data_IF_914499672627
#
_entry.id   IF_914499672627
#
_cell.length_a   1.000
_cell.length_b   1.000
_cell.length_c   1.000
_cell.angle_alpha   90.00
_cell.angle_beta   90.00
_cell.angle_gamma   90.00
#
_symmetry.space_group_name_H-M   'P 1'
#
loop_
_entity.id
_entity.type
_entity.pdbx_description
1 polymer ?
#
# COMPACT_ATOMS: atom_id res chain seq x y z
N UNK A 1 -21.38 5.15 17.00
CA UNK A 1 -21.00 5.21 15.80
C UNK A 1 -19.86 5.43 15.61
N UNK A 2 -18.93 4.74 15.28
CA UNK A 2 -17.29 5.48 14.97
C UNK A 2 -17.01 6.61 14.56
N UNK A 3 -16.67 7.78 15.02
CA UNK A 3 -16.41 9.08 14.53
C UNK A 3 -15.08 8.95 13.35
N UNK A 4 -15.59 9.73 12.22
CA UNK A 4 -14.36 9.93 11.33
C UNK A 4 -13.75 11.03 11.59
N UNK A 5 -12.35 10.74 11.72
CA UNK A 5 -11.09 11.49 11.81
C UNK A 5 -9.95 10.93 10.30
N UNK A 6 -9.23 12.15 10.57
CA UNK A 6 -8.55 12.20 9.57
C UNK A 6 -6.87 12.07 9.48
N UNK A 7 -5.64 11.12 9.90
CA UNK A 7 -4.56 11.32 9.97
C UNK A 7 -4.05 11.59 8.76
N UNK A 8 -3.06 12.68 8.82
CA UNK A 8 -2.02 13.09 7.69
C UNK A 8 -1.13 12.33 8.68
N UNK A 9 0.08 11.98 8.18
CA UNK A 9 0.97 11.20 8.04
C UNK A 9 2.60 11.71 7.30
N UNK A 10 3.37 12.08 7.40
CA UNK A 10 4.51 12.46 6.68
C UNK A 10 5.08 13.49 6.78
N UNK A 11 6.22 14.11 5.62
CA UNK A 11 6.58 15.02 5.40
C UNK A 11 5.76 16.17 4.61
N UNK A 12 5.92 17.50 5.04
CA UNK A 12 5.36 18.62 3.99
C UNK A 12 6.19 19.07 2.99
N UNK A 13 6.14 18.26 1.87
CA UNK A 13 6.78 18.15 0.55
C UNK A 13 6.12 19.00 -0.33
N UNK A 14 4.77 19.80 -0.27
CA UNK A 14 4.20 20.58 -0.77
C UNK A 14 3.49 21.49 -0.12
N UNK A 15 4.00 22.59 0.90
CA UNK A 15 2.89 23.21 1.64
C UNK A 15 1.35 23.94 1.31
N UNK A 16 1.38 24.42 -0.28
CA UNK A 16 0.23 24.95 -0.74
C UNK A 16 -0.86 23.72 -0.98
N UNK A 17 -0.43 22.35 -1.26
CA UNK A 17 -1.10 21.63 -1.68
C UNK A 17 -1.47 21.26 0.16
N UNK A 18 -0.74 21.11 0.94
CA UNK A 18 -0.93 20.76 2.45
C UNK A 18 -2.56 21.81 2.48
N UNK A 19 -1.69 23.14 2.64
CA UNK A 19 -2.59 23.97 3.09
C UNK A 19 -4.47 24.12 2.35
N UNK A 20 -4.54 23.38 1.26
CA UNK A 20 -5.78 23.08 0.47
C UNK A 20 -6.52 21.82 1.06
N UNK A 21 -5.92 20.84 1.19
CA UNK A 21 -6.49 19.84 2.40
C UNK A 21 -6.32 20.11 3.66
N UNK A 22 -5.89 21.06 4.39
CA UNK A 22 -6.01 21.43 5.77
C UNK A 22 -7.48 22.15 5.57
N UNK A 23 -7.76 22.68 4.82
CA UNK A 23 -8.74 24.14 4.38
C UNK A 23 -10.06 22.91 4.34
N UNK A 24 -10.30 22.16 3.33
CA UNK A 24 -11.00 20.89 3.00
C UNK A 24 -11.19 20.44 4.23
N UNK A 25 -10.32 19.96 5.15
CA UNK A 25 -10.36 18.87 6.50
C UNK A 25 -11.53 19.93 7.75
N UNK A 26 -11.37 21.02 7.06
CA UNK A 26 -11.35 22.22 8.79
C UNK A 26 -13.09 22.61 7.97
N UNK A 27 -13.22 22.89 6.95
CA UNK A 27 -15.10 22.86 6.03
C UNK A 27 -15.69 21.32 6.55
N UNK A 28 -15.44 19.62 6.69
CA UNK A 28 -15.63 19.25 7.03
C UNK A 28 -16.05 19.24 8.46
N UNK A 29 -14.69 19.70 9.69
CA UNK A 29 -15.30 19.64 10.64
C UNK A 29 -16.25 20.26 10.99
N UNK A 30 -16.56 21.13 10.78
CA UNK A 30 -17.42 22.43 10.10
C UNK A 30 -18.71 22.40 9.93
N UNK A 31 -18.81 21.26 8.93
CA UNK A 31 -20.32 20.66 8.62
C UNK A 31 -20.71 19.31 9.98
N UNK A 32 -19.92 18.81 10.59
CA UNK A 32 -20.26 17.73 11.72
C UNK A 32 -19.43 16.52 10.85
N UNK A 33 -18.75 15.94 9.13
CA UNK A 33 -19.05 15.39 8.79
C UNK A 33 -17.69 14.74 8.93
N UNK A 34 -16.71 15.16 9.57
CA UNK A 34 -15.44 14.43 10.14
C UNK A 34 -15.29 15.36 11.96
N UNK A 35 -15.04 14.30 12.71
CA UNK A 35 -14.88 15.27 13.96
C UNK A 35 -13.69 15.23 14.55
N UNK A 36 -12.83 15.48 13.47
CA UNK A 36 -11.24 16.09 13.82
C UNK A 36 -9.92 15.01 13.05
N UNK A 37 -8.77 16.15 12.99
CA UNK A 37 -8.04 15.59 12.23
C UNK A 37 -6.89 15.42 13.27
N UNK A 38 -5.78 14.89 13.26
CA UNK A 38 -4.27 14.66 13.78
C UNK A 38 -3.25 15.14 12.43
N UNK A 39 -2.31 15.48 12.66
CA UNK A 39 -1.10 15.83 12.10
C UNK A 39 0.18 15.42 12.60
N UNK A 40 0.47 14.20 12.30
CA UNK A 40 1.78 13.34 12.37
C UNK A 40 3.14 13.71 11.83
N UNK A 41 3.79 14.67 11.88
CA UNK A 41 5.49 14.98 11.18
C UNK A 41 6.42 15.22 12.62
N UNK A 42 7.09 15.70 11.62
CA UNK A 42 8.64 15.86 12.30
C UNK A 42 8.86 17.03 12.74
N UNK A 43 9.56 17.37 13.93
CA UNK A 43 9.64 18.09 14.74
C UNK A 43 10.24 19.63 13.82
N UNK A 44 10.92 19.11 13.14
CA UNK A 44 11.71 19.89 12.22
C UNK A 44 10.64 20.75 10.90
N UNK A 45 9.33 19.97 10.82
CA UNK A 45 8.91 20.37 9.14
C UNK A 45 7.32 20.90 10.08
N UNK A 46 7.60 21.18 11.53
CA UNK A 46 7.05 22.10 12.36
C UNK A 46 6.94 23.28 12.39
N UNK A 47 8.69 23.60 12.55
CA UNK A 47 9.73 24.72 12.70
C UNK A 47 9.62 24.87 11.32
N UNK A 48 10.24 24.33 10.83
CA UNK A 48 10.48 24.84 9.24
C UNK A 48 8.69 25.91 8.29
N UNK A 49 7.59 25.00 8.48
CA UNK A 49 6.62 25.53 8.47
C UNK A 49 5.16 26.51 9.34
N UNK A 50 6.15 27.12 10.59
CA UNK A 50 4.97 27.47 11.38
C UNK A 50 4.08 28.52 11.10
N UNK A 51 4.85 29.59 10.12
CA UNK A 51 3.79 30.20 9.61
C UNK A 51 2.01 29.52 9.21
N UNK A 52 1.90 28.06 8.60
CA UNK A 52 1.22 27.49 7.80
C UNK A 52 0.40 27.04 8.79
N UNK A 53 1.09 26.63 9.80
CA UNK A 53 0.24 26.33 10.95
C UNK A 53 -0.23 27.04 11.91
N UNK A 54 0.51 28.26 12.14
CA UNK A 54 -0.58 28.88 12.77
C UNK A 54 -1.63 29.86 12.28
N UNK A 55 -1.47 29.96 10.19
CA UNK A 55 -2.52 30.51 9.77
C UNK A 55 -3.93 29.14 10.04
N UNK A 56 -3.50 28.13 10.18
CA UNK A 56 -4.41 26.61 10.00
C UNK A 56 -5.12 26.51 11.16
N UNK A 57 -4.76 26.78 12.44
CA UNK A 57 -4.91 26.66 13.56
C UNK A 57 -6.35 25.88 13.61
N UNK A 58 -6.59 25.30 14.04
CA UNK A 58 -7.88 24.85 14.17
C UNK A 58 -8.49 24.07 15.41
N UNK A 59 -9.48 24.42 16.25
CA UNK A 59 -9.23 23.43 17.74
C UNK A 59 -10.00 22.01 17.76
N UNK A 60 -10.05 21.50 16.49
CA UNK A 60 -10.15 19.83 16.30
C UNK A 60 -9.27 19.34 15.25
N UNK A 61 -8.07 19.98 15.14
CA UNK A 61 -7.25 19.82 14.31
C UNK A 61 -5.77 19.53 15.11
N UNK A 62 -5.54 18.74 15.53
CA UNK A 62 -4.50 18.26 17.00
C UNK A 62 -2.63 17.92 15.97
N UNK A 63 -1.57 18.87 16.23
CA UNK A 63 -0.59 18.68 15.31
C UNK A 63 0.18 17.57 16.35
N UNK A 64 0.75 16.38 15.84
CA UNK A 64 1.29 15.65 16.48
C UNK A 64 3.21 15.31 16.85
N UNK A 65 3.73 16.13 17.49
CA UNK A 65 5.31 16.19 17.00
C UNK A 65 5.83 15.10 17.46
N UNK A 66 6.72 14.63 16.48
CA UNK A 66 7.79 13.47 16.64
C UNK A 66 8.89 13.83 16.30
N UNK A 67 10.03 13.23 17.17
CA UNK A 67 11.22 12.92 16.57
C UNK A 67 12.00 11.85 16.30
N UNK A 68 12.42 11.99 14.74
CA UNK A 68 12.84 10.51 14.10
C UNK A 68 13.79 10.13 14.65
N UNK A 69 13.81 8.55 14.59
CA UNK A 69 14.42 7.74 15.34
C UNK A 69 16.06 7.42 14.84
N UNK A 70 16.53 7.91 15.85
CA UNK A 70 17.99 8.13 16.13
C UNK A 70 18.88 7.05 14.96
N UNK A 71 19.81 7.39 14.33
CA UNK A 71 20.57 6.27 13.39
C UNK A 71 19.68 5.73 12.30
N UNK A 72 18.32 5.96 12.32
CA UNK A 72 17.66 5.58 10.64
C UNK A 72 18.32 6.94 9.83
N UNK A 73 18.75 6.62 8.55
CA UNK A 73 19.02 7.71 7.79
C UNK A 73 18.21 7.59 6.19
N UNK A 74 17.65 6.71 6.01
CA UNK A 74 17.13 6.24 4.80
C UNK A 74 16.22 7.10 4.47
N UNK A 75 16.60 7.53 3.21
CA UNK A 75 14.88 8.09 2.64
C UNK A 75 13.91 6.90 2.44
N UNK A 76 12.88 7.27 2.20
CA UNK A 76 11.61 6.35 1.87
C UNK A 76 11.46 5.50 3.45
N UNK A 77 12.24 5.46 4.58
CA UNK A 77 12.42 4.34 5.70
C UNK A 77 10.61 3.84 5.51
N UNK A 78 10.70 3.00 5.99
CA UNK A 78 9.42 2.29 6.49
C UNK A 78 8.93 2.16 7.76
N UNK A 79 10.11 2.69 8.54
CA UNK A 79 10.06 2.65 10.08
C UNK A 79 10.04 3.75 10.36
N UNK A 80 10.51 5.54 9.60
CA UNK A 80 9.57 6.43 9.57
C UNK A 80 8.21 6.38 9.61
N UNK A 81 8.07 6.20 8.29
CA UNK A 81 6.33 5.96 8.02
C UNK A 81 5.33 5.44 9.29
N UNK A 82 5.87 4.24 9.81
CA UNK A 82 5.25 3.72 10.83
C UNK A 82 5.43 4.16 12.26
N UNK A 83 6.39 5.02 12.22
CA UNK A 83 6.19 5.74 13.40
C UNK A 83 5.46 7.24 13.63
N UNK A 84 5.13 7.40 12.66
CA UNK A 84 4.17 9.03 12.16
C UNK A 84 3.01 7.94 12.29
N UNK A 85 2.90 7.51 11.60
CA UNK A 85 1.44 6.58 11.63
C UNK A 85 1.17 6.21 13.02
N UNK A 86 1.63 5.36 13.62
CA UNK A 86 1.33 5.01 15.04
C UNK A 86 1.34 6.16 15.92
N UNK A 87 1.99 6.97 16.15
CA UNK A 87 1.70 8.38 16.63
C UNK A 87 0.77 8.91 16.77
N UNK A 88 0.21 9.38 15.38
CA UNK A 88 -1.34 9.71 14.87
C UNK A 88 -2.30 9.16 15.20
N UNK A 89 -2.39 7.71 14.94
CA UNK A 89 -3.27 6.99 15.55
C UNK A 89 -3.18 6.40 17.31
N UNK A 90 -1.86 6.99 17.47
CA UNK A 90 -2.16 7.14 19.02
C UNK A 90 -3.28 8.03 19.87
N UNK A 91 -3.04 9.43 19.19
CA UNK A 91 -3.43 10.56 19.43
C UNK A 91 -5.11 10.36 18.92
N UNK A 92 -5.58 9.46 18.53
CA UNK A 92 -6.79 9.38 17.75
C UNK A 92 -7.98 8.74 19.39
N UNK A 93 -9.26 8.64 19.17
CA UNK A 93 -10.16 7.99 20.21
C UNK A 93 -10.02 6.50 19.75
N UNK A 94 -9.81 5.56 20.65
CA UNK A 94 -10.04 4.42 20.26
C UNK A 94 -11.08 2.94 19.33
N UNK A 95 -12.04 4.08 18.84
CA UNK A 95 -13.23 4.13 18.36
C UNK A 95 -13.35 4.28 17.14
N UNK A 96 -12.45 5.26 16.65
CA UNK A 96 -12.36 5.99 15.63
C UNK A 96 -12.16 5.58 14.14
N UNK A 97 -12.59 5.70 13.33
CA UNK A 97 -13.03 5.51 12.40
C UNK A 97 -12.07 6.32 11.40
N UNK A 98 -10.60 6.38 10.41
CA UNK A 98 -9.35 6.61 10.40
C UNK A 98 -9.11 6.63 8.74
N UNK A 99 -9.51 8.05 8.25
CA UNK A 99 -8.79 8.52 6.95
C UNK A 99 -7.22 8.65 6.80
N UNK A 100 -6.17 7.75 6.49
CA UNK A 100 -4.81 7.79 6.92
C UNK A 100 -4.63 8.42 5.34
N UNK A 101 -3.95 9.53 5.19
CA UNK A 101 -3.66 10.46 4.21
C UNK A 101 -2.02 10.38 4.72
N UNK A 102 -1.46 11.31 3.59
CA UNK A 102 0.03 11.99 3.30
C UNK A 102 -0.57 13.45 3.31
N UNK A 103 0.54 14.58 3.73
CA UNK A 103 0.61 16.01 3.19
C UNK A 103 0.75 16.16 1.66
N UNK A 104 1.01 15.44 1.13
CA UNK A 104 1.63 15.48 -0.21
C UNK A 104 0.67 14.92 -1.30
N UNK A 105 -0.71 14.22 -0.46
CA UNK A 105 -1.66 14.10 -1.17
C UNK A 105 -2.84 14.69 -1.25
N UNK A 106 -3.57 14.74 -2.41
CA UNK A 106 -4.90 15.51 -2.82
C UNK A 106 -5.81 14.90 -2.70
N UNK A 107 -6.79 14.46 -2.04
CA UNK A 107 -8.12 13.35 -2.05
C UNK A 107 -9.04 14.31 -2.07
N UNK A 108 -9.93 13.87 -2.56
CA UNK A 108 -11.30 14.73 -2.71
C UNK A 108 -12.62 14.09 -1.46
N UNK A 109 -12.31 15.08 -0.61
CA UNK A 109 -12.70 14.28 0.77
C UNK A 109 -14.54 14.89 0.41
N UNK A 110 -15.10 15.02 -0.41
CA UNK A 110 -16.36 15.34 -0.67
C UNK A 110 -17.25 13.71 -0.42
N UNK A 111 -16.83 12.73 -1.18
CA UNK A 111 -16.59 11.30 -1.43
C UNK A 111 -16.54 10.52 -0.30
N UNK A 112 -16.24 11.33 0.96
CA UNK A 112 -15.81 10.66 2.12
C UNK A 112 -16.52 10.11 3.22
N UNK A 113 -17.65 11.14 3.47
CA UNK A 113 -18.97 10.31 4.46
C UNK A 113 -19.58 8.91 3.31
N UNK A 114 -19.87 9.16 2.13
CA UNK A 114 -20.19 8.07 1.64
C UNK A 114 -19.04 6.65 1.37
N UNK A 115 -17.74 6.87 1.01
CA UNK A 115 -16.76 5.88 1.59
C UNK A 115 -16.73 4.97 2.95
N UNK A 116 -16.93 6.29 3.67
CA UNK A 116 -16.95 5.84 5.33
C UNK A 116 -18.18 4.80 5.63
N UNK A 117 -19.34 5.14 5.10
CA UNK A 117 -20.35 4.34 5.38
C UNK A 117 -20.17 2.80 4.67
N UNK A 118 -20.21 3.27 3.34
CA UNK A 118 -19.91 1.65 2.25
C UNK A 118 -18.54 0.84 3.43
N UNK A 119 -17.43 1.38 3.55
CA UNK A 119 -16.91 0.65 4.60
C UNK A 119 -17.48 -0.03 5.83
N UNK A 120 -18.35 0.60 6.54
CA UNK A 120 -19.20 0.29 8.01
C UNK A 120 -20.00 -0.99 7.29
N UNK A 121 -20.60 -0.82 6.48
CA UNK A 121 -21.90 -1.72 6.08
C UNK A 121 -21.03 -2.73 5.02
N UNK A 122 -19.62 -3.16 4.76
CA UNK A 122 -19.31 -4.24 4.33
C UNK A 122 -19.58 -5.21 5.31
N UNK A 123 -19.67 -6.44 4.81
CA UNK A 123 -19.73 -7.42 5.65
C UNK A 123 -18.47 -7.58 6.11
N UNK A 124 -18.41 -8.70 7.42
CA UNK A 124 -17.00 -8.12 8.57
C UNK A 124 -16.11 -9.56 7.28
N UNK A 125 -14.56 -9.27 7.85
CA UNK A 125 -13.61 -10.51 7.17
C UNK A 125 -14.14 -11.61 8.09
N UNK A 126 -13.26 -13.13 7.22
CA UNK A 126 -13.53 -14.33 8.49
C UNK A 126 -13.11 -13.83 9.83
N UNK A 127 -13.16 -14.94 10.08
CA UNK A 127 -12.69 -14.68 11.58
C UNK A 127 -11.49 -16.15 11.88
N UNK A 128 -11.65 -17.13 10.45
CA UNK A 128 -10.03 -17.77 10.68
C UNK A 128 -9.19 -17.84 9.26
N UNK A 129 -8.17 -17.23 9.36
CA UNK A 129 -7.65 -16.26 10.59
C UNK A 129 -8.11 -15.16 10.94
N UNK A 130 -8.37 -14.18 12.49
CA UNK A 130 -9.11 -13.41 12.79
C UNK A 130 -7.90 -12.31 12.79
N UNK A 131 -7.57 -11.42 11.68
CA UNK A 131 -6.85 -10.60 11.31
C UNK A 131 -7.44 -8.86 11.72
N UNK A 132 -8.03 -8.64 10.68
CA UNK A 132 -9.33 -7.60 11.51
C UNK A 132 -10.43 -7.68 11.79
N UNK A 133 -11.03 -6.66 12.62
CA UNK A 133 -12.46 -6.67 13.04
C UNK A 133 -13.18 -6.34 11.93
N UNK A 134 -13.10 -4.98 10.58
CA UNK A 134 -13.93 -4.74 9.41
C UNK A 134 -12.61 -4.87 8.63
N UNK A 135 -13.07 -4.47 7.50
CA UNK A 135 -12.32 -4.86 6.07
C UNK A 135 -11.72 -3.21 6.38
N UNK A 136 -10.32 -3.55 5.35
CA UNK A 136 -9.54 -2.21 5.55
C UNK A 136 -9.71 -1.47 4.12
N UNK A 137 -10.26 -0.46 3.98
CA UNK A 137 -10.14 0.37 2.62
C UNK A 137 -9.08 1.02 2.06
N UNK A 138 -9.12 0.70 0.68
CA UNK A 138 -7.64 1.41 0.02
C UNK A 138 -7.78 1.72 -1.72
N UNK A 139 -7.19 2.52 -1.90
CA UNK A 139 -8.19 3.24 -3.23
C UNK A 139 -7.21 2.20 -4.22
N UNK A 140 -6.38 1.74 -4.45
CA UNK A 140 -5.91 0.59 -5.17
C UNK A 140 -5.11 -0.98 -4.38
N UNK A 141 -5.02 -1.61 -5.49
CA UNK A 141 -3.81 -3.19 -5.57
C UNK A 141 -2.85 -2.65 -6.96
N UNK A 142 -2.01 -3.25 -6.93
CA UNK A 142 -0.91 -3.83 -7.76
C UNK A 142 -1.13 -5.32 -8.38
N UNK A 143 -1.59 -5.59 -8.86
CA UNK A 143 -1.82 -7.22 -9.52
C UNK A 143 -0.62 -7.98 -9.96
N UNK A 144 0.07 -7.68 -10.11
CA UNK A 144 2.11 -7.96 -10.23
C UNK A 144 3.01 -8.06 -9.69
N UNK A 145 2.15 -7.64 -8.67
CA UNK A 145 3.45 -7.95 -7.13
C UNK A 145 2.46 -7.87 -5.70
N UNK A 146 2.61 -9.35 -5.21
CA UNK A 146 1.99 -9.75 -3.77
C UNK A 146 1.92 -8.90 -3.00
N UNK A 147 0.83 -8.39 -2.47
CA UNK A 147 0.86 -7.15 -1.12
C UNK A 147 1.36 -5.90 -1.66
N UNK A 148 1.44 -5.73 -2.99
CA UNK A 148 1.50 -4.12 -3.35
C UNK A 148 0.33 -3.46 -3.21
N UNK A 149 -0.07 -2.73 -2.64
CA UNK A 149 -1.17 -1.89 -1.99
C UNK A 149 -1.04 -0.86 -2.19
N UNK A 150 -1.48 0.42 -2.31
CA UNK A 150 -1.37 1.58 -2.57
C UNK A 150 -1.24 2.12 -0.88
N UNK A 151 -0.10 2.65 -0.26
CA UNK A 151 -0.08 3.32 1.03
C UNK A 151 -0.35 4.92 1.34
N UNK A 152 -0.40 5.49 -0.17
CA UNK A 152 -0.54 6.47 -0.20
C UNK A 152 -1.84 7.41 0.73
N UNK A 153 -3.28 6.70 0.60
CA UNK A 153 -3.88 6.87 1.85
C UNK A 153 -4.87 5.65 2.12
N UNK A 154 -5.40 4.92 2.55
CA UNK A 154 -6.22 4.00 3.36
C UNK A 154 -7.09 4.85 4.58
N UNK A 155 -8.79 3.92 4.44
CA UNK A 155 -9.38 3.97 5.31
C UNK A 155 -9.57 2.83 6.17
N UNK A 156 -9.76 2.51 7.50
CA UNK A 156 -9.95 1.85 8.66
C UNK A 156 -10.25 2.15 9.92
N UNK A 157 -10.81 0.96 10.70
CA UNK A 157 -11.22 1.26 12.12
C UNK A 157 -9.69 1.54 13.03
N UNK A 158 -9.61 2.28 13.95
CA UNK A 158 -8.24 2.69 14.61
C UNK A 158 -7.34 2.03 15.11
N UNK A 159 -8.20 0.18 15.12
CA UNK A 159 -7.97 -1.02 15.54
C UNK A 159 -7.37 -1.82 14.77
N UNK A 160 -7.94 -1.90 13.61
CA UNK A 160 -6.94 -2.12 12.51
C UNK A 160 -6.14 -1.75 11.60
N UNK A 161 -6.18 -0.20 11.67
CA UNK A 161 -5.33 0.54 11.78
C UNK A 161 -3.39 0.52 12.13
N UNK A 162 -4.11 -0.24 13.49
CA UNK A 162 -2.87 -0.31 14.26
C UNK A 162 -2.33 -1.51 14.02
N UNK A 163 -3.16 -2.70 13.20
CA UNK A 163 -2.49 -4.01 12.80
C UNK A 163 -1.54 -3.87 11.79
N UNK A 164 -1.73 -3.03 10.91
CA UNK A 164 -0.64 -2.44 9.90
C UNK A 164 0.50 -1.49 10.24
N UNK A 165 0.95 -1.41 11.82
CA UNK A 165 1.87 -0.67 12.07
C UNK A 165 2.72 -1.84 12.56
N UNK A 166 3.94 -2.02 11.67
CA UNK A 166 5.21 -3.00 11.66
C UNK A 166 6.52 -1.98 12.16
N UNK A 167 7.21 -2.74 13.31
CA UNK A 167 8.37 -2.08 13.34
C UNK A 167 9.60 -2.63 12.94
N UNK A 168 9.41 -4.00 12.64
CA UNK A 168 10.34 -5.06 11.75
C UNK A 168 11.39 -4.34 11.07
N UNK A 169 12.68 -3.60 11.57
CA UNK A 169 13.72 -3.02 10.58
C UNK A 169 14.45 -4.34 9.59
N UNK A 170 14.18 -5.79 9.89
CA UNK A 170 15.06 -6.33 8.30
C UNK A 170 14.66 -6.11 7.34
N UNK A 171 13.80 -5.22 7.00
CA UNK A 171 13.56 -4.90 5.44
C UNK A 171 15.00 -3.83 4.94
N UNK A 172 14.80 -2.79 5.95
CA UNK A 172 16.10 -1.59 6.27
C UNK A 172 17.41 -2.52 5.83
N UNK A 173 17.82 -3.17 6.50
CA UNK A 173 18.98 -3.71 6.70
C UNK A 173 18.90 -4.56 5.67
N UNK A 174 17.64 -5.39 4.91
CA UNK A 174 17.73 -6.23 3.44
C UNK A 174 18.56 -5.46 2.24
N UNK A 175 18.08 -4.11 2.40
CA UNK A 175 18.11 -3.01 1.28
C UNK A 175 19.55 -2.88 1.73
N UNK A 176 20.04 -2.67 2.91
CA UNK A 176 21.09 -2.18 3.17
C UNK A 176 22.13 -3.19 2.81
N UNK A 177 21.89 -4.68 2.73
CA UNK A 177 22.78 -5.53 2.71
C UNK A 177 23.26 -5.92 0.89
N UNK A 178 22.58 -4.83 0.08
CA UNK A 178 23.14 -4.66 -1.36
C UNK A 178 23.87 -3.51 -0.98
N UNK A 179 25.19 -3.08 -0.57
CA UNK A 179 26.02 -2.21 0.25
C UNK A 179 27.39 -2.23 -0.78
N UNK A 180 27.18 -2.11 -1.75
CA UNK A 180 27.67 -1.62 -2.85
C UNK A 180 27.29 -0.50 -3.47
N UNK A 181 27.84 0.96 -2.56
CA UNK A 181 27.71 2.03 -3.19
C UNK A 181 27.25 2.34 -4.44
N UNK A 182 28.00 1.85 -5.66
CA UNK A 182 27.69 1.08 -7.15
C UNK A 182 26.40 0.27 -7.47
N UNK A 183 26.06 0.01 -6.55
CA UNK A 183 24.97 -0.72 -6.89
C UNK A 183 24.02 -0.65 -5.94
N UNK A 184 23.99 0.52 -5.51
CA UNK A 184 22.62 0.94 -4.47
C UNK A 184 21.06 0.87 -6.00
N UNK A 185 20.64 0.17 -5.26
CA UNK A 185 19.14 -0.20 -6.63
C UNK A 185 18.76 1.31 -6.86
N UNK A 186 18.88 1.47 -8.33
CA UNK A 186 18.29 3.08 -8.49
C UNK A 186 16.82 3.26 -7.35
N UNK A 187 17.22 4.63 -7.25
CA UNK A 187 16.20 5.76 -6.56
C UNK A 187 14.24 5.34 -5.91
N UNK A 188 14.04 4.37 -6.33
CA UNK A 188 12.95 3.43 -6.11
C UNK A 188 12.48 2.66 -4.95
N UNK A 189 12.62 3.14 -3.48
CA UNK A 189 12.12 2.04 -2.43
C UNK A 189 11.01 1.49 -2.64
N UNK A 190 10.35 0.60 -2.79
CA UNK A 190 9.19 0.43 -3.79
C UNK A 190 8.31 -1.01 -2.62
N UNK A 191 8.93 -1.08 -1.67
CA UNK A 191 8.62 -2.16 -0.55
C UNK A 191 7.74 -2.26 0.80
N UNK A 192 7.55 -0.78 0.85
CA UNK A 192 7.06 0.13 2.44
C UNK A 192 5.75 -0.73 2.37
N UNK A 193 5.34 -0.23 0.81
CA UNK A 193 3.72 -0.76 0.59
C UNK A 193 3.30 -2.09 1.07
N UNK A 194 4.41 -2.66 0.37
CA UNK A 194 4.18 -4.48 0.14
C UNK A 194 4.27 -5.05 1.76
N UNK A 195 5.24 -4.16 2.66
CA UNK A 195 5.27 -4.70 4.03
C UNK A 195 4.29 -4.67 5.01
N UNK A 196 3.74 -3.45 4.70
CA UNK A 196 2.40 -2.83 5.59
C UNK A 196 1.58 -3.86 5.49
N UNK A 197 0.63 -4.09 4.66
CA UNK A 197 -0.10 -5.05 4.17
C UNK A 197 0.50 -6.37 4.37
N UNK A 198 1.52 -6.78 3.86
CA UNK A 198 1.55 -8.36 4.47
C UNK A 198 1.40 -8.68 5.93
N UNK A 199 2.17 -7.80 6.83
CA UNK A 199 2.63 -7.87 8.06
C UNK A 199 1.64 -8.47 9.04
N UNK A 200 0.23 -8.13 9.13
CA UNK A 200 -0.40 -8.24 9.87
C UNK A 200 -0.80 -9.89 9.54
N UNK A 201 -0.85 -10.68 8.37
CA UNK A 201 -1.16 -11.80 8.02
C UNK A 201 0.15 -12.92 7.58
N UNK A 202 1.48 -12.46 7.99
CA UNK A 202 2.56 -13.30 8.12
C UNK A 202 2.47 -14.26 9.10
N UNK A 203 1.96 -13.73 10.17
CA UNK A 203 1.72 -14.51 11.21
C UNK A 203 0.83 -16.09 11.39
N UNK A 204 -0.06 -15.82 10.36
CA UNK A 204 -0.98 -16.64 9.90
C UNK A 204 -0.78 -17.67 8.78
N UNK A 205 -0.27 -17.78 7.65
CA UNK A 205 0.28 -18.00 6.90
C UNK A 205 1.68 -18.14 6.23
N UNK A 206 2.49 -19.05 6.55
CA UNK A 206 3.76 -19.34 6.66
C UNK A 206 4.58 -18.81 5.18
N UNK A 207 3.63 -19.03 4.22
CA UNK A 207 3.96 -18.74 3.04
C UNK A 207 4.06 -17.36 2.63
N UNK A 208 3.84 -16.63 3.20
CA UNK A 208 3.72 -15.14 3.87
C UNK A 208 5.43 -14.94 4.57
N UNK A 209 5.86 -15.56 4.96
CA UNK A 209 7.56 -15.81 5.62
C UNK A 209 8.28 -16.34 4.36
N UNK A 210 7.72 -17.13 3.44
CA UNK A 210 8.73 -17.70 2.69
C UNK A 210 9.15 -16.63 2.03
N UNK A 211 7.16 -15.85 1.25
CA UNK A 211 7.86 -14.92 0.15
C UNK A 211 8.44 -13.71 0.62
N UNK A 212 8.70 -13.50 2.33
CA UNK A 212 9.67 -12.19 2.71
C UNK A 212 11.33 -12.83 2.23
N UNK A 213 11.22 -13.62 2.59
CA UNK A 213 12.75 -14.14 1.98
C UNK A 213 13.12 -13.42 0.51
N UNK A 214 12.21 -13.64 -0.21
CA UNK A 214 12.27 -12.67 -1.90
C UNK A 214 11.71 -11.17 -2.19
N UNK A 215 10.51 -11.04 -1.39
CA UNK A 215 10.63 -9.63 -1.77
C UNK A 215 11.39 -8.89 -2.46
N UNK A 216 12.16 -8.65 -1.57
CA UNK A 216 13.34 -7.72 -2.34
C UNK A 216 14.17 -8.00 -3.48
N UNK A 217 13.18 -8.68 -4.05
CA UNK A 217 14.00 -9.41 -5.73
C UNK A 217 12.34 -9.03 -6.40
N UNK A 218 11.39 -9.20 -5.68
CA UNK A 218 10.31 -8.98 -6.78
C UNK A 218 9.14 -7.63 -6.79
N UNK A 219 9.38 -6.72 -5.92
CA UNK A 219 9.18 -5.14 -6.10
C UNK A 219 9.89 -4.37 -7.45
N UNK A 220 9.31 -3.21 -7.41
CA UNK A 220 9.40 -2.55 -8.86
C UNK A 220 10.47 -2.22 -8.80
N UNK A 221 11.29 -1.83 -8.21
CA UNK A 221 12.59 -0.89 -8.40
C UNK A 221 13.94 -1.64 -8.92
N UNK A 222 13.28 -3.34 -9.01
CA UNK A 222 14.75 -4.08 -9.47
C UNK A 222 15.12 -4.05 -10.73
N UNK A 223 16.74 -4.86 -10.30
CA UNK A 223 16.81 -4.75 -12.27
C UNK A 223 16.40 -5.28 -12.61
N UNK A 224 16.30 -5.59 -14.31
CA UNK A 224 15.82 -6.48 -15.50
C UNK A 224 14.06 -6.81 -14.71
N UNK A 225 13.55 -5.83 -14.17
CA UNK A 225 11.97 -6.20 -13.73
C UNK A 225 11.45 -6.91 -14.88
N UNK A 226 11.10 -6.64 -16.14
CA UNK A 226 10.51 -7.33 -17.19
C UNK A 226 10.59 -9.20 -16.81
N UNK A 227 12.66 -9.17 -16.66
CA UNK A 227 12.44 -10.45 -16.72
C UNK A 227 12.39 -11.42 -15.73
N UNK A 228 12.42 -10.48 -14.27
CA UNK A 228 11.74 -10.74 -13.21
C UNK A 228 10.77 -11.71 -13.03
N UNK A 229 9.47 -10.59 -14.01
CA UNK A 229 7.89 -10.99 -13.88
C UNK A 229 8.16 -11.98 -14.98
N UNK A 230 8.70 -12.28 -15.95
CA UNK A 230 8.66 -13.03 -17.39
C UNK A 230 8.77 -14.50 -16.50
N UNK A 231 9.81 -14.38 -15.71
CA UNK A 231 10.27 -15.79 -14.45
C UNK A 231 9.09 -16.08 -13.42
N UNK A 232 8.74 -15.42 -12.98
CA UNK A 232 7.36 -15.41 -11.73
C UNK A 232 6.37 -15.71 -12.72
N UNK A 233 5.45 -15.74 -13.49
CA UNK A 233 4.59 -15.71 -14.21
C UNK A 233 4.45 -17.06 -14.85
N UNK A 234 6.04 -17.60 -15.11
CA UNK A 234 6.25 -19.05 -15.61
C UNK A 234 6.24 -19.82 -14.25
N UNK A 235 6.52 -19.52 -13.17
CA UNK A 235 6.80 -20.15 -11.69
C UNK A 235 5.40 -20.27 -11.27
N UNK A 236 5.09 -21.84 -10.59
CA UNK A 236 4.06 -22.76 -9.47
C UNK A 236 4.13 -21.76 -8.88
N UNK A 237 4.75 -21.79 -8.02
CA UNK A 237 5.52 -21.30 -6.53
C UNK A 237 5.11 -19.41 -6.37
N UNK A 238 5.35 -19.20 -7.38
CA UNK A 238 4.89 -17.48 -7.35
C UNK A 238 2.66 -17.44 -7.84
N UNK A 239 2.52 -18.38 -8.28
CA UNK A 239 1.01 -18.28 -8.29
C UNK A 239 0.07 -18.62 -6.97
N UNK A 240 1.27 -19.23 -5.98
CA UNK A 240 1.03 -19.58 -4.51
C UNK A 240 0.65 -18.46 -4.07
N UNK A 241 1.87 -17.50 -4.45
CA UNK A 241 1.69 -16.02 -3.33
C UNK A 241 0.75 -15.05 -3.61
N UNK A 242 0.30 -15.32 -5.21
CA UNK A 242 -1.13 -14.40 -6.30
C UNK A 242 -2.05 -14.87 -5.15
N UNK A 243 -2.68 -15.93 -4.97
CA UNK A 243 -3.42 -16.79 -4.86
C UNK A 243 -3.46 -16.56 -3.29
N UNK A 244 -3.09 -16.46 -2.56
CA UNK A 244 -2.87 -16.26 -0.68
C UNK A 244 -3.15 -14.74 -1.02
N UNK A 245 -2.46 -13.50 -1.73
CA UNK A 245 -2.41 -12.17 -2.05
C UNK A 245 -4.22 -11.54 -2.30
N UNK A 246 -4.55 -12.18 -3.34
CA UNK A 246 -6.08 -12.09 -3.83
C UNK A 246 -6.70 -12.64 -2.71
N UNK A 247 -7.38 -13.77 -2.27
CA UNK A 247 -7.64 -14.08 -1.25
C UNK A 247 -7.95 -13.42 0.10
N UNK A 248 -6.77 -12.82 0.05
CA UNK A 248 -6.36 -11.81 1.55
C UNK A 248 -6.88 -10.46 0.82
N UNK A 249 -6.98 -9.91 -0.29
CA UNK A 249 -7.83 -8.72 -0.51
C UNK A 249 -9.34 -8.86 -0.81
N UNK A 250 -9.73 -9.85 -1.32
CA UNK A 250 -11.08 -10.43 -1.28
C UNK A 250 -11.76 -10.40 0.00
N UNK A 251 -10.83 -10.72 1.47
CA UNK A 251 -11.71 -11.03 2.36
C UNK A 251 -11.60 -9.87 3.34
N UNK A 252 -10.53 -9.39 2.74
CA UNK A 252 -9.91 -8.20 4.23
C UNK A 252 -10.29 -6.76 3.52
N UNK A 253 -10.10 -6.41 2.28
CA UNK A 253 -9.59 -5.05 1.82
C UNK A 253 -11.24 -4.65 1.52
N UNK A 254 -11.79 -3.56 1.15
CA UNK A 254 -12.45 -3.15 0.30
C UNK A 254 -11.57 -2.02 -0.83
N UNK A 255 -12.14 -2.55 -2.26
CA UNK A 255 -10.58 -1.84 -3.59
C UNK A 255 -11.84 -0.63 -3.78
N UNK A 256 -11.26 0.48 -3.82
CA UNK A 256 -11.22 1.42 -5.19
C UNK A 256 -12.71 2.11 -4.61
N UNK A 257 -12.99 3.33 -4.89
CA UNK A 257 -14.14 4.38 -5.21
C UNK A 257 -15.63 3.63 -4.96
N UNK A 258 -16.57 4.03 -4.64
CA UNK A 258 -17.86 3.58 -5.10
C UNK A 258 -18.31 4.72 -5.97
N UNK A 259 -17.87 4.85 -7.38
CA UNK A 259 -18.65 5.87 -8.29
C UNK A 259 -18.15 7.27 -8.50
N UNK A 260 -16.64 7.39 -8.42
CA UNK A 260 -15.35 8.05 -8.60
C UNK A 260 -15.07 8.05 -9.56
N UNK A 261 -15.33 9.54 -10.52
CA UNK A 261 -13.96 10.14 -11.35
C UNK A 261 -12.92 10.49 -11.33
N UNK A 262 -13.40 11.23 -10.12
CA UNK A 262 -11.93 12.10 -10.09
C UNK A 262 -10.73 11.72 -9.54
N UNK A 263 -9.58 12.77 -9.37
CA UNK A 263 -8.62 12.46 -9.18
C UNK A 263 -7.85 12.38 -7.55
N UNK A 264 -6.95 10.91 -7.24
CA UNK A 264 -6.18 10.95 -6.58
C UNK A 264 -5.05 11.20 -7.05
N UNK A 265 -4.41 12.87 -6.60
CA UNK A 265 -3.26 13.56 -7.25
C UNK A 265 -2.53 13.18 -5.85
N UNK A 266 -1.37 12.93 -6.32
CA UNK A 266 0.01 12.91 -6.05
C UNK A 266 0.61 13.89 -6.78
N UNK A 267 0.87 15.33 -5.87
CA UNK A 267 1.24 16.30 -6.74
C UNK A 267 3.20 16.29 -5.93
N UNK A 268 3.76 16.04 -7.20
CA UNK A 268 5.55 16.08 -7.34
C UNK A 268 5.65 17.41 -7.04
N UNK A 269 7.19 18.12 -5.95
CA UNK A 269 7.21 19.20 -6.27
C UNK A 269 8.18 19.05 -8.08
N UNK A 270 8.67 18.11 -8.31
CA UNK A 270 9.30 18.02 -9.79
C UNK A 270 8.41 18.58 -11.14
N UNK A 271 7.16 18.78 -10.47
CA UNK A 271 5.59 19.22 -11.52
C UNK A 271 5.31 20.58 -11.39
N UNK A 272 5.99 21.26 -10.59
CA UNK A 272 6.11 22.70 -10.30
C UNK A 272 6.72 23.71 -10.96
N UNK A 273 6.02 24.05 -12.19
CA UNK A 273 6.13 24.95 -13.41
C UNK A 273 5.59 26.27 -12.90
N UNK A 274 6.50 27.22 -12.41
CA UNK A 274 6.03 28.11 -12.20
C UNK A 274 5.19 28.92 -11.46
N UNK A 275 4.80 30.43 -11.62
CA UNK A 275 3.78 30.91 -10.83
C UNK A 275 2.64 30.07 -11.00
N UNK A 276 2.01 29.68 -12.06
CA UNK A 276 0.72 29.24 -12.19
C UNK A 276 0.82 27.65 -11.47
N UNK A 277 0.12 27.20 -10.63
CA UNK A 277 -0.15 26.39 -9.61
C UNK A 277 -0.59 25.23 -10.32
N UNK A 278 0.08 24.61 -11.70
CA UNK A 278 -0.77 23.72 -12.28
C UNK A 278 -0.45 22.06 -11.63
N UNK A 279 -1.75 21.78 -10.96
CA UNK A 279 -1.94 20.24 -10.44
C UNK A 279 -1.74 19.43 -11.37
N UNK A 280 -0.30 18.64 -12.02
CA UNK A 280 -0.28 18.18 -12.63
C UNK A 280 -0.53 16.64 -11.53
N UNK A 281 -1.28 15.97 -11.63
CA UNK A 281 -1.88 14.56 -11.03
C UNK A 281 -1.27 13.46 -11.58
N UNK A 282 -0.80 13.09 -11.36
CA UNK A 282 -0.13 10.95 -11.80
C UNK A 282 -2.01 10.89 -11.80
N UNK A 283 -3.14 10.19 -12.49
CA UNK A 283 -3.80 9.45 -12.71
C UNK A 283 -3.56 8.13 -12.34
N UNK A 284 -3.54 7.89 -10.98
CA UNK A 284 -3.30 5.95 -10.21
C UNK A 284 -4.35 5.33 -11.13
N UNK A 285 -5.83 6.06 -10.86
CA UNK A 285 -6.89 5.19 -11.40
C UNK A 285 -6.64 4.91 -13.47
N UNK A 286 -5.66 4.77 -14.06
CA UNK A 286 -5.39 4.29 -15.16
C UNK A 286 -6.27 2.97 -15.78
N UNK A 287 -7.63 3.33 -15.82
CA UNK A 287 -8.43 2.40 -15.59
C UNK A 287 -8.96 2.25 -17.58
N UNK A 288 -8.01 1.37 -18.01
CA UNK A 288 -8.72 1.41 -19.74
C UNK A 288 -8.71 -0.60 -19.78
N UNK A 289 -8.91 -1.39 -18.82
CA UNK A 289 -9.19 -2.73 -19.02
C UNK A 289 -9.99 -3.26 -18.05
N UNK A 290 -10.55 -3.93 -19.27
CA UNK A 290 -11.79 -4.96 -18.49
C UNK A 290 -11.76 -6.03 -18.01
N UNK A 291 -11.93 -6.00 -16.63
CA UNK A 291 -11.79 -6.77 -14.89
C UNK A 291 -11.51 -8.54 -16.27
N UNK A 292 -12.44 -8.89 -16.39
CA UNK A 292 -12.78 -10.16 -17.05
C UNK A 292 -11.68 -10.65 -17.81
N UNK A 293 -10.79 -9.82 -18.44
CA UNK A 293 -9.88 -10.13 -19.58
C UNK A 293 -8.58 -10.07 -18.32
N UNK A 294 -8.20 -10.39 -17.10
CA UNK A 294 -7.33 -10.13 -15.91
C UNK A 294 -6.06 -10.83 -16.68
N UNK A 295 -5.86 -12.35 -16.88
CA UNK A 295 -4.46 -12.82 -17.33
C UNK A 295 -4.43 -12.06 -18.80
N UNK A 296 -4.81 -11.51 -19.90
CA UNK A 296 -4.08 -11.15 -20.75
C UNK A 296 -3.73 -9.38 -20.85
N UNK A 297 -4.42 -8.84 -19.69
CA UNK A 297 -4.13 -7.12 -19.29
C UNK A 297 -3.03 -7.82 -18.56
N UNK A 298 -2.63 -8.91 -17.84
CA UNK A 298 -1.95 -9.01 -16.95
C UNK A 298 -0.38 -9.36 -17.80
N UNK A 299 -0.49 -9.90 -18.89
CA UNK A 299 0.72 -10.20 -19.65
C UNK A 299 0.76 -9.28 -20.61
N UNK A 300 -0.03 -8.58 -21.08
CA UNK A 300 0.51 -6.85 -21.86
C UNK A 300 1.02 -6.13 -21.06
N UNK A 301 0.52 -6.26 -20.11
CA UNK A 301 1.35 -4.96 -18.75
C UNK A 301 2.32 -5.66 -18.61
N UNK A 302 2.56 -6.85 -18.02
CA UNK A 302 4.36 -7.43 -18.02
C UNK A 302 5.04 -7.05 -19.22
N UNK A 303 4.68 -7.40 -20.41
CA UNK A 303 5.75 -7.21 -21.37
C UNK A 303 5.57 -5.02 -22.21
N UNK A 304 4.99 -4.35 -21.63
CA UNK A 304 5.42 -3.15 -21.64
C UNK A 304 5.79 -2.10 -20.43
N UNK A 305 4.98 -2.65 -19.37
CA UNK A 305 5.11 -1.27 -18.23
C UNK A 305 5.69 -1.91 -16.92
N UNK A 306 5.42 -3.44 -17.10
CA UNK A 306 5.77 -4.00 -15.43
C UNK A 306 4.66 -3.75 -14.45
N UNK A 307 4.13 -3.44 -14.22
CA UNK A 307 2.53 -2.66 -13.01
C UNK A 307 1.30 -2.83 -13.43
N UNK A 308 0.73 -4.06 -13.39
CA UNK A 308 -1.23 -3.28 -13.65
C UNK A 308 -1.58 -3.32 -11.97
N UNK A 309 -1.78 -2.03 -12.23
CA UNK A 309 -2.57 -1.33 -10.93
C UNK A 309 -4.12 -1.20 -11.35
N UNK A 310 -4.88 -2.31 -10.13
CA UNK A 310 -6.20 -2.56 -9.63
C UNK A 310 -6.85 -1.24 -9.01
N UNK A 311 -7.53 -0.38 -10.24
CA UNK A 311 -8.15 0.50 -8.77
C UNK A 311 -10.22 0.56 -8.21
N UNK A 312 -10.39 -0.73 -8.46
CA UNK A 312 -11.90 -1.03 -8.50
C UNK A 312 -12.04 -2.44 -7.91
N UNK A 313 -12.94 -2.26 -6.84
CA UNK A 313 -13.21 -3.86 -6.71
C UNK A 313 -13.75 -5.28 -7.30
N UNK A 314 -14.19 -4.96 -8.80
CA UNK A 314 -14.61 -5.62 -9.42
C UNK A 314 -13.27 -6.30 -10.29
N UNK A 315 -12.31 -6.24 -10.20
CA UNK A 315 -10.88 -6.96 -10.29
C UNK A 315 -10.92 -8.36 -9.62
N UNK A 316 -11.46 -7.77 -7.91
CA UNK A 316 -11.49 -8.87 -7.55
C UNK A 316 -12.55 -9.87 -7.50
N UNK A 317 -13.67 -9.12 -7.39
CA UNK A 317 -15.09 -9.79 -7.70
C UNK A 317 -14.66 -10.82 -9.25
N UNK A 318 -14.32 -10.22 -10.18
CA UNK A 318 -14.26 -11.24 -11.84
C UNK A 318 -13.45 -12.24 -11.26
N UNK A 319 -12.31 -12.29 -10.44
CA UNK A 319 -11.46 -13.14 -9.86
C UNK A 319 -12.09 -14.55 -9.07
N UNK A 320 -12.89 -14.22 -7.87
CA UNK A 320 -14.00 -14.79 -7.55
C UNK A 320 -15.00 -15.41 -7.60
N UNK A 321 -15.92 -14.60 -8.78
CA UNK A 321 -17.29 -15.11 -9.27
C UNK A 321 -16.74 -16.32 -10.62
N UNK A 322 -15.70 -16.30 -11.13
CA UNK A 322 -15.30 -17.14 -12.10
C UNK A 322 -16.01 -16.28 -13.38
N UNK A 323 -16.27 -15.10 -13.44
CA UNK A 323 -16.86 -14.33 -14.70
C UNK A 323 -15.25 -14.33 -15.84
N UNK A 324 -14.00 -14.24 -15.26
CA UNK A 324 -12.96 -14.48 -15.68
C UNK A 324 -12.77 -15.25 -17.29
N UNK A 325 -12.74 -14.19 -18.32
CA UNK A 325 -12.61 -15.07 -20.07
C UNK A 325 -11.87 -15.70 -19.68
N UNK A 326 -10.70 -15.75 -19.23
CA UNK A 326 -8.96 -17.35 -19.37
C UNK A 326 -10.07 -18.08 -18.70
N UNK A 327 -9.90 -19.15 -18.90
CA UNK A 327 -10.46 -20.45 -17.57
C UNK A 327 -8.88 -20.68 -17.28
N UNK A 328 -8.05 -20.60 -17.55
CA UNK A 328 -6.43 -20.63 -16.87
C UNK A 328 -6.75 -19.79 -15.73
N UNK A 329 -7.06 -18.79 -15.78
CA UNK A 329 -7.48 -17.96 -14.01
C UNK A 329 -7.41 -18.64 -12.74
N UNK A 330 -8.54 -19.39 -12.74
CA UNK A 330 -9.23 -20.19 -12.16
C UNK A 330 -7.98 -21.51 -11.73
N UNK A 331 -7.44 -22.13 -12.65
CA UNK A 331 -6.23 -23.15 -12.49
C UNK A 331 -4.65 -22.07 -11.55
N UNK A 332 -4.42 -21.04 -11.77
CA UNK A 332 -3.57 -20.42 -11.45
C UNK A 332 -3.90 -19.84 -9.73
N UNK A 333 -5.02 -19.51 -9.76
CA UNK A 333 -5.26 -18.72 -8.72
C UNK A 333 -6.41 -19.45 -7.93
N UNK A 334 -7.64 -19.66 -7.81
CA UNK A 334 -8.94 -20.18 -7.29
C UNK A 334 -8.47 -21.37 -7.23
N UNK A 335 -7.84 -22.31 -7.87
CA UNK A 335 -7.38 -23.91 -7.22
C UNK A 335 -6.15 -23.60 -6.31
N UNK A 336 -5.26 -22.86 -6.37
CA UNK A 336 -4.23 -22.66 -5.26
C UNK A 336 -4.42 -22.01 -4.12
N UNK A 337 -5.72 -21.26 -3.68
CA UNK A 337 -6.10 -20.58 -2.30
C UNK A 337 -5.70 -21.82 -1.15
N UNK A 338 -6.80 -23.19 -1.67
CA UNK A 338 -6.59 -23.43 -0.27
C UNK A 338 -5.00 -23.98 0.08
N UNK A 339 -3.95 -24.69 -1.09
CA UNK A 339 -3.20 -24.78 -0.95
C UNK A 339 -1.99 -23.65 -0.51
N UNK A 340 -2.67 -22.57 -0.64
CA UNK A 340 -1.37 -21.76 0.20
C UNK A 340 -1.84 -21.41 1.46
N UNK A 341 -3.00 -21.34 1.55
CA UNK A 341 -3.96 -21.07 2.98
C UNK A 341 -3.55 -21.95 4.13
N UNK A 342 -3.18 -23.31 3.86
CA UNK A 342 -2.63 -24.43 4.58
C UNK A 342 -1.25 -24.82 3.93
N UNK A 343 -0.30 -23.54 4.01
CA UNK A 343 0.82 -24.52 3.10
C UNK A 343 1.42 -24.29 4.32
N UNK A 344 2.45 -25.50 4.23
CA UNK A 344 3.45 -26.39 5.34
C UNK A 344 4.93 -26.02 5.18
N UNK A 345 5.63 -25.82 5.49
CA UNK A 345 7.17 -25.73 4.81
C UNK A 345 7.18 -27.83 5.08
N UNK A 346 7.75 -28.08 3.75
CA UNK A 346 8.23 -29.46 3.90
C UNK A 346 9.60 -29.89 3.20
N UNK A 347 10.48 -30.48 3.33
CA UNK A 347 11.77 -30.57 2.60
C UNK A 347 11.76 -30.56 1.13
N UNK A 348 11.01 -30.86 0.74
CA UNK A 348 10.44 -30.28 -1.10
C UNK A 348 10.42 -29.17 -1.38
N UNK A 349 9.27 -28.91 -0.55
CA UNK A 349 8.94 -27.20 -0.65
C UNK A 349 10.26 -26.47 -0.75
N UNK A 350 11.64 -26.30 0.37
CA UNK A 350 12.06 -25.68 0.37
C UNK A 350 13.23 -26.25 -0.30
N UNK A 351 13.52 -27.10 -1.26
CA UNK A 351 14.31 -27.29 -2.66
C UNK A 351 13.59 -27.11 -3.88
N UNK A 352 12.24 -27.03 -3.82
CA UNK A 352 11.47 -26.29 -4.94
C UNK A 352 11.82 -24.83 -4.88
N UNK A 353 11.52 -24.07 -3.79
CA UNK A 353 11.73 -22.29 -3.49
C UNK A 353 13.34 -22.10 -3.88
N UNK A 354 14.84 -23.06 -3.05
CA UNK A 354 15.44 -23.05 -3.57
C UNK A 354 15.97 -22.36 -4.66
N UNK A 355 15.40 -23.49 -5.51
CA UNK A 355 15.24 -23.61 -7.28
C UNK A 355 14.97 -22.08 -7.72
N UNK A 356 13.73 -21.91 -7.25
CA UNK A 356 12.89 -20.39 -7.18
C UNK A 356 13.89 -18.87 -7.37
N UNK A 357 14.19 -19.48 -6.39
CA UNK A 357 15.17 -17.72 -5.68
C UNK A 357 16.07 -17.93 -6.59
N UNK A 358 17.33 -19.30 -6.69
CA UNK A 358 18.10 -19.39 -7.74
C UNK A 358 17.66 -18.39 -9.66
N UNK A 359 16.09 -18.67 -9.96
CA UNK A 359 15.99 -18.52 -11.04
C UNK A 359 15.52 -16.81 -10.93
N UNK A 360 15.23 -16.83 -9.68
CA UNK A 360 14.80 -15.16 -9.55
C UNK A 360 16.07 -14.38 -9.68
N UNK A 361 17.11 -14.70 -8.89
CA UNK A 361 18.14 -13.66 -8.86
C UNK A 361 18.78 -14.09 -10.09
N UNK A 362 19.10 -14.90 -11.10
CA UNK A 362 19.64 -15.34 -12.60
C UNK A 362 18.30 -13.87 -13.23
N UNK A 363 16.91 -14.08 -13.12
CA UNK A 363 16.21 -13.20 -14.17
C UNK A 363 15.90 -11.77 -13.43
N UNK A 364 16.60 -11.30 -12.25
CA UNK A 364 16.88 -9.92 -12.60
C UNK A 364 18.20 -9.79 -12.56
N UNK A 365 19.07 -10.47 -12.94
CA UNK A 365 20.67 -10.28 -13.62
C UNK A 365 21.64 -9.94 -12.35
N UNK A 366 21.65 -10.50 -11.21
CA UNK A 366 22.40 -10.34 -9.92
C UNK A 366 23.25 -11.45 -9.42
N UNK A 367 23.42 -12.81 -10.82
CA UNK A 367 24.20 -13.53 -10.45
C UNK A 367 25.70 -13.36 -10.16
N UNK A 368 26.03 -11.98 -10.25
CA UNK A 368 27.50 -12.02 -9.90
C UNK A 368 27.42 -11.43 -8.41
N UNK A 369 26.57 -10.31 -8.33
CA UNK A 369 26.07 -9.63 -6.87
C UNK A 369 26.53 -11.05 -5.38
N UNK A 370 25.44 -12.27 -5.24
CA UNK A 370 25.11 -13.08 -4.71
C UNK A 370 26.10 -14.05 -4.45
N UNK A 371 27.27 -14.32 -5.18
CA UNK A 371 28.51 -14.98 -5.10
C UNK A 371 29.42 -14.08 -3.82
#
# INVERSE_FOLDING_TARGET
MSALHIAFCGQIRTPQLFELSLRQVAGLIERGEVAGAVIATWASEIDAHAPLFDRLRHPHIQVVKVNPPSGVTVPHSYFHQMTLLYAALRALPADALVLKTRPDVLFDLEALPALARRLLDAPPPPRDPFVFERRVWVPQFEATSPFCVNDLLFLATRHDAMQLCNFDMSFELNNFFLDRPDQRLPEIPSSAEIRRYSYPFSRHFPLLEEYGDILHMTYGGQPNRIGVIKYNLSSPIYWQYMALYFWVLHNYFLVGRPHYTGKVTLVREEHQSGQNFAIAGADHYFNAIEPNVFLDNYRQRCDALGMLYCGTQEWIDAIFSGSMADPSAQALILNQIEAARTFSPSPERRESFRRYRVGLIKAAGLETVLI
#
